data_IF_256944302903
#
_entry.id   IF_256944302903
#
_cell.length_a   1.000
_cell.length_b   1.000
_cell.length_c   1.000
_cell.angle_alpha   90.00
_cell.angle_beta   90.00
_cell.angle_gamma   90.00
#
_symmetry.space_group_name_H-M   'P 1'
#
loop_
_entity.id
_entity.type
_entity.pdbx_description
1 polymer ?
#
# COMPACT_ATOMS: atom_id res chain seq x y z
N UNK A 1 -12.70 -1.85 5.81
CA UNK A 1 -12.57 -2.80 4.81
C UNK A 1 -14.22 -3.58 4.55
N UNK A 2 -14.77 -4.04 5.30
CA UNK A 2 -15.99 -5.07 5.12
C UNK A 2 -16.83 -4.49 4.10
N UNK A 3 -17.22 -3.51 4.14
CA UNK A 3 -17.65 -2.80 2.91
C UNK A 3 -16.51 -2.75 1.57
N UNK A 4 -15.84 -2.88 1.54
CA UNK A 4 -15.00 -3.16 -0.22
C UNK A 4 -14.97 -4.32 -0.35
N UNK A 5 -14.67 -5.56 0.54
CA UNK A 5 -15.06 -6.77 0.19
C UNK A 5 -16.35 -7.30 -0.45
N UNK A 6 -16.85 -6.90 0.24
CA UNK A 6 -18.74 -6.73 -0.02
C UNK A 6 -19.27 -6.29 -1.41
N UNK A 7 -18.33 -5.16 -1.98
CA UNK A 7 -18.57 -4.61 -3.09
C UNK A 7 -17.62 -5.26 -4.37
N UNK A 8 -16.24 -6.06 -3.76
CA UNK A 8 -15.71 -6.31 -4.97
C UNK A 8 -16.45 -8.02 -4.92
N UNK A 9 -17.41 -8.72 -4.15
CA UNK A 9 -17.70 -9.82 -4.42
C UNK A 9 -19.18 -9.41 -5.02
N UNK A 10 -20.28 -8.49 -4.32
CA UNK A 10 -21.08 -7.82 -5.49
C UNK A 10 -20.72 -8.04 -6.88
N UNK A 11 -19.71 -7.45 -7.22
CA UNK A 11 -19.30 -7.04 -8.56
C UNK A 11 -18.35 -8.61 -9.34
N UNK A 12 -18.71 -9.49 -8.51
CA UNK A 12 -17.89 -11.08 -9.37
C UNK A 12 -16.42 -11.27 -9.14
N UNK A 13 -15.57 -10.11 -8.12
CA UNK A 13 -14.34 -10.36 -7.86
C UNK A 13 -13.99 -11.60 -7.16
N UNK A 14 -12.91 -11.28 -7.13
CA UNK A 14 -12.21 -12.00 -5.64
C UNK A 14 -11.93 -11.03 -4.40
N UNK A 15 -12.04 -11.44 -3.19
CA UNK A 15 -11.74 -10.92 -1.98
C UNK A 15 -10.92 -11.79 -1.14
N UNK A 16 -9.63 -11.54 -0.59
CA UNK A 16 -8.90 -12.47 -0.08
C UNK A 16 -8.20 -11.36 0.93
N UNK A 17 -8.84 -11.91 2.58
CA UNK A 17 -8.32 -11.45 3.29
C UNK A 17 -6.84 -12.31 4.22
N UNK A 18 -6.38 -11.92 5.19
CA UNK A 18 -5.31 -12.18 5.60
C UNK A 18 -5.41 -11.52 7.32
N UNK A 19 -5.39 -12.30 8.13
CA UNK A 19 -5.35 -11.86 9.44
C UNK A 19 -4.67 -13.03 10.56
N UNK A 20 -4.15 -12.11 11.41
CA UNK A 20 -3.20 -12.94 12.74
C UNK A 20 -4.26 -13.38 13.68
N UNK A 21 -3.98 -14.75 13.97
CA UNK A 21 -5.22 -15.68 14.77
C UNK A 21 -5.05 -14.62 15.83
N UNK A 22 -4.63 -14.09 16.97
CA UNK A 22 -4.83 -13.24 18.22
C UNK A 22 -5.79 -12.00 17.69
N UNK A 23 -6.12 -11.67 16.40
CA UNK A 23 -7.38 -10.65 15.76
C UNK A 23 -8.11 -11.25 16.01
N UNK A 24 -8.25 -12.74 15.70
CA UNK A 24 -9.36 -13.23 14.87
C UNK A 24 -10.66 -13.28 15.65
N UNK A 25 -10.72 -13.20 16.94
CA UNK A 25 -11.56 -12.99 18.05
C UNK A 25 -11.51 -11.61 18.24
N UNK A 26 -11.24 -10.59 17.91
CA UNK A 26 -11.48 -8.88 18.16
C UNK A 26 -12.17 -8.17 16.55
N UNK A 27 -11.87 -9.33 15.25
CA UNK A 27 -12.13 -8.41 14.32
C UNK A 27 -13.41 -9.75 13.88
N UNK A 28 -14.39 -9.31 14.09
CA UNK A 28 -15.54 -10.28 13.19
C UNK A 28 -14.81 -11.07 12.23
N UNK A 29 -14.51 -11.42 11.34
CA UNK A 29 -13.36 -11.76 10.34
C UNK A 29 -14.98 -11.47 9.06
N UNK A 30 -14.81 -10.99 8.09
CA UNK A 30 -15.89 -11.25 7.07
C UNK A 30 -15.84 -12.51 6.57
N UNK A 31 -17.05 -13.11 7.16
CA UNK A 31 -16.92 -14.64 6.64
C UNK A 31 -17.56 -14.77 5.01
N UNK A 32 -17.83 -13.99 4.44
CA UNK A 32 -18.12 -14.41 3.06
C UNK A 32 -16.80 -13.82 2.11
N UNK A 33 -15.45 -13.92 2.87
CA UNK A 33 -14.49 -13.69 1.54
C UNK A 33 -14.07 -14.78 1.04
N UNK A 34 -13.55 -14.64 -0.11
CA UNK A 34 -12.93 -15.90 -1.05
C UNK A 34 -12.38 -16.58 -1.01
N UNK A 35 -11.50 -16.12 -0.03
CA UNK A 35 -9.78 -16.60 0.87
C UNK A 35 -10.10 -15.81 2.35
N UNK A 36 -9.66 -16.47 3.26
CA UNK A 36 -9.25 -15.95 4.37
C UNK A 36 -8.00 -17.17 4.47
N UNK A 37 -6.89 -16.14 4.63
CA UNK A 37 -5.63 -16.68 5.79
C UNK A 37 -5.24 -16.27 6.85
N UNK A 38 -4.99 -17.05 8.07
CA UNK A 38 -4.63 -16.61 8.97
C UNK A 38 -3.16 -17.43 9.04
N UNK A 39 -2.77 -16.03 9.67
CA UNK A 39 -1.14 -16.05 9.97
C UNK A 39 -0.83 -15.94 11.49
N UNK A 40 0.52 -16.10 11.91
CA UNK A 40 0.56 -16.11 13.43
C UNK A 40 1.31 -14.82 13.81
N UNK A 41 1.53 -13.79 12.67
CA UNK A 41 1.90 -12.38 13.24
C UNK A 41 1.53 -11.13 12.47
N UNK A 42 1.51 -9.82 12.43
CA UNK A 42 1.51 -8.77 12.49
C UNK A 42 2.15 -9.05 10.86
N UNK A 43 3.47 -9.16 11.37
CA UNK A 43 5.35 -9.37 9.95
C UNK A 43 4.73 -10.13 9.26
N UNK A 44 4.44 -11.33 9.30
CA UNK A 44 3.41 -12.21 8.19
C UNK A 44 2.34 -12.10 7.55
N UNK A 45 1.20 -11.43 8.13
CA UNK A 45 0.14 -10.48 7.61
C UNK A 45 0.47 -9.71 6.67
N UNK A 46 1.55 -8.49 6.94
CA UNK A 46 2.17 -7.88 5.32
C UNK A 46 3.10 -8.28 4.54
N UNK A 47 3.64 -9.05 4.88
CA UNK A 47 4.42 -9.62 4.31
C UNK A 47 3.42 -10.56 2.99
N UNK A 48 2.92 -11.22 3.33
CA UNK A 48 1.72 -12.33 2.85
C UNK A 48 0.55 -11.42 1.89
N UNK A 49 0.11 -10.03 2.38
CA UNK A 49 -1.12 -9.26 1.64
C UNK A 49 -0.20 -8.75 0.33
N UNK A 50 1.39 -8.28 0.78
CA UNK A 50 2.51 -7.63 -0.22
C UNK A 50 2.89 -8.84 -1.63
N UNK A 51 2.71 -10.11 -1.04
CA UNK A 51 2.98 -11.19 -2.19
C UNK A 51 2.06 -11.43 -2.70
N UNK A 52 0.37 -11.49 -2.23
CA UNK A 52 -0.54 -11.67 -3.26
C UNK A 52 -0.81 -10.37 -3.79
N UNK A 53 -0.45 -8.97 -3.83
CA UNK A 53 -0.94 -8.11 -4.32
C UNK A 53 -0.11 -7.70 -5.58
N UNK A 54 -0.74 -6.93 -6.60
CA UNK A 54 0.30 -5.97 -7.54
C UNK A 54 0.03 -4.98 -7.53
N UNK A 55 -0.24 -3.92 -7.14
CA UNK A 55 -0.77 -2.98 -6.56
C UNK A 55 -0.98 -2.76 -5.32
N UNK A 56 -0.52 -1.47 -4.41
CA UNK A 56 -0.85 -1.05 -3.50
C UNK A 56 -1.58 0.02 -3.18
N UNK A 57 -3.41 -0.16 -2.62
CA UNK A 57 -3.74 1.91 -2.26
C UNK A 57 -4.28 1.97 -1.23
N UNK A 58 -3.87 2.97 -0.34
CA UNK A 58 -4.21 3.49 0.99
C UNK A 58 -5.57 4.41 0.58
N UNK A 59 -6.69 4.16 1.13
CA UNK A 59 -8.03 5.13 1.21
C UNK A 59 -7.85 5.53 2.53
N UNK A 60 -8.49 6.80 2.51
CA UNK A 60 -8.26 7.72 4.16
C UNK A 60 -8.63 6.58 5.34
N UNK A 61 -7.26 6.96 6.09
CA UNK A 61 -7.25 5.95 7.38
C UNK A 61 -6.65 6.87 8.54
N UNK A 62 -6.44 6.13 9.42
CA UNK A 62 -5.70 6.44 10.63
C UNK A 62 -4.09 5.78 10.48
N UNK A 63 -3.48 5.97 11.78
CA UNK A 63 -1.93 5.25 12.04
C UNK A 63 -1.72 3.98 11.33
N UNK A 64 -2.77 2.88 11.49
CA UNK A 64 -2.38 1.29 10.92
C UNK A 64 -1.90 1.97 9.27
N UNK A 65 -3.39 2.54 8.60
CA UNK A 65 -3.27 2.77 7.37
C UNK A 65 -1.60 2.95 6.82
N UNK A 66 -1.51 4.64 7.56
CA UNK A 66 -0.50 4.74 7.00
C UNK A 66 0.66 4.18 7.51
N UNK A 67 1.05 3.21 8.83
CA UNK A 67 2.03 2.49 8.82
C UNK A 67 2.16 1.35 8.04
N UNK A 68 1.05 1.11 7.36
CA UNK A 68 1.37 -0.31 6.35
C UNK A 68 1.77 0.44 4.70
N UNK A 69 1.23 1.92 4.57
CA UNK A 69 1.43 2.16 3.22
C UNK A 69 2.82 2.62 3.34
N UNK A 70 3.61 3.08 4.58
CA UNK A 70 4.78 3.81 4.46
C UNK A 70 5.65 2.70 4.74
N UNK A 71 5.58 1.41 4.69
CA UNK A 71 6.05 0.09 5.17
C UNK A 71 6.34 -0.43 4.05
N UNK A 72 5.45 -0.68 3.08
CA UNK A 72 5.14 -0.83 1.35
C UNK A 72 6.27 -0.19 0.55
N UNK A 73 6.33 1.29 0.54
CA UNK A 73 6.69 2.94 -0.12
C UNK A 73 8.44 2.53 0.52
N UNK A 74 8.77 1.67 1.58
CA UNK A 74 9.85 1.92 1.98
C UNK A 74 10.51 0.24 1.55
N UNK A 75 9.98 -0.56 1.10
CA UNK A 75 9.91 -1.92 0.40
C UNK A 75 10.48 -1.43 -0.68
N UNK A 76 9.42 -0.72 -1.44
CA UNK A 76 9.75 -0.39 -3.01
C UNK A 76 11.29 0.42 -3.38
N UNK A 77 11.37 1.77 -2.58
CA UNK A 77 12.71 2.61 -2.23
C UNK A 77 13.85 1.63 -2.25
N UNK A 78 13.82 0.59 -1.29
CA UNK A 78 14.84 -0.38 -0.94
C UNK A 78 15.00 -1.23 -2.05
N UNK A 79 13.70 -1.53 -3.49
CA UNK A 79 14.12 -2.62 -4.28
C UNK A 79 13.67 -3.83 -3.94
N UNK A 80 12.51 -4.17 -3.21
CA UNK A 80 12.61 -5.23 -2.64
C UNK A 80 10.93 -5.98 -3.28
N UNK A 81 10.22 -4.70 -3.94
CA UNK A 81 9.71 -4.86 -4.95
C UNK A 81 9.51 -3.82 -5.40
N UNK A 82 8.30 -3.74 -6.89
CA UNK A 82 8.64 -2.95 -8.47
C UNK A 82 7.03 -3.02 -8.15
N UNK A 83 6.16 -2.83 -7.01
CA UNK A 83 4.38 -2.67 -7.19
C UNK A 83 4.43 -1.32 -6.87
N UNK A 84 3.12 -0.56 -8.04
CA UNK A 84 2.87 0.72 -7.90
C UNK A 84 2.59 1.30 -6.65
N UNK A 85 2.36 2.45 -5.77
CA UNK A 85 1.75 2.64 -4.14
C UNK A 85 1.10 3.84 -4.23
N UNK A 86 -0.45 3.63 -4.19
CA UNK A 86 -1.22 4.79 -4.82
C UNK A 86 -1.78 5.55 -3.22
N UNK A 87 -2.75 6.76 -3.10
CA UNK A 87 -3.58 6.83 -2.20
C UNK A 87 -4.83 7.26 -3.50
N UNK A 88 -5.80 7.48 -2.48
CA UNK A 88 -6.74 7.84 -3.18
C UNK A 88 -7.44 9.31 -2.11
N UNK A 89 -6.99 10.63 -2.82
CA UNK A 89 -7.24 11.76 -1.99
C UNK A 89 -8.08 12.53 -2.21
N UNK A 90 -9.38 11.40 -1.59
CA UNK A 90 -11.05 11.90 -1.33
C UNK A 90 -10.85 13.19 -0.52
N UNK A 91 -12.04 14.15 -0.63
CA UNK A 91 -11.60 15.35 -0.35
C UNK A 91 -10.61 16.07 0.11
N UNK A 92 -9.33 15.75 -0.30
CA UNK A 92 -8.30 16.50 0.28
C UNK A 92 -7.37 15.82 1.46
N UNK A 93 -8.22 14.37 1.60
CA UNK A 93 -7.45 14.48 3.20
C UNK A 93 -6.20 13.70 3.11
N UNK A 94 -5.57 13.30 2.26
CA UNK A 94 -3.86 13.65 2.35
C UNK A 94 -3.29 14.61 1.64
N UNK A 95 -4.10 15.47 0.98
CA UNK A 95 -3.71 16.62 1.00
C UNK A 95 -2.35 17.61 1.90
N UNK A 96 -2.12 17.35 3.22
CA UNK A 96 -1.00 17.28 4.33
C UNK A 96 -0.06 16.88 4.40
N UNK A 97 -0.38 15.30 4.03
CA UNK A 97 0.88 14.15 3.82
C UNK A 97 1.50 14.56 2.66
N UNK A 98 0.88 14.72 1.64
CA UNK A 98 1.34 15.43 0.88
C UNK A 98 2.35 16.59 0.35
N UNK A 99 2.17 17.86 1.13
CA UNK A 99 2.72 18.93 1.64
C UNK A 99 3.89 18.33 2.50
N UNK A 100 3.62 17.61 3.22
CA UNK A 100 4.51 16.86 4.30
C UNK A 100 5.95 16.69 3.40
N UNK A 101 5.76 15.68 2.26
CA UNK A 101 6.23 14.51 2.19
C UNK A 101 7.33 15.80 1.02
N UNK A 102 6.45 16.52 0.31
CA UNK A 102 7.28 17.71 -0.74
C UNK A 102 8.15 18.46 0.13
N UNK A 103 8.12 18.96 1.50
CA UNK A 103 8.75 19.65 2.34
C UNK A 103 9.70 18.90 2.41
N UNK A 104 9.53 17.40 3.10
CA UNK A 104 11.07 16.36 2.74
C UNK A 104 11.56 16.46 1.82
N UNK A 105 11.40 16.73 0.86
CA UNK A 105 11.77 16.66 -0.29
C UNK A 105 13.00 18.24 -0.53
N UNK A 106 12.18 19.08 0.01
CA UNK A 106 12.96 20.53 -0.49
C UNK A 106 14.27 20.64 0.92
N UNK A 107 13.86 20.01 2.32
CA UNK A 107 14.46 20.04 3.21
C UNK A 107 15.88 18.66 2.73
N UNK A 108 15.73 18.10 1.60
CA UNK A 108 16.71 16.68 1.01
C UNK A 108 16.79 15.45 2.29
N UNK A 109 15.67 15.00 2.95
CA UNK A 109 15.11 14.29 3.58
C UNK A 109 14.88 13.05 2.82
N UNK A 110 13.90 13.58 1.90
CA UNK A 110 13.75 12.67 0.88
C UNK A 110 14.09 12.96 -0.98
N UNK A 111 14.53 11.48 -1.69
CA UNK A 111 14.96 11.56 -2.98
C UNK A 111 13.47 12.58 -3.61
N UNK A 112 13.56 13.19 -4.91
CA UNK A 112 12.46 13.48 -5.65
C UNK A 112 12.20 11.84 -6.13
N UNK A 113 12.91 11.12 -6.90
CA UNK A 113 12.56 10.07 -7.37
C UNK A 113 12.03 8.84 -6.13
N UNK A 114 12.04 8.88 -4.93
CA UNK A 114 11.22 8.30 -3.70
C UNK A 114 9.93 8.79 -3.08
N UNK A 115 9.72 10.45 -3.99
CA UNK A 115 8.60 10.74 -3.63
C UNK A 115 7.95 10.65 -4.66
N UNK A 116 7.91 10.23 -6.30
CA UNK A 116 7.25 9.66 -7.17
C UNK A 116 6.78 8.13 -6.71
N UNK A 117 7.34 7.90 -5.74
CA UNK A 117 6.53 6.79 -5.62
C UNK A 117 5.00 6.23 -5.56
N UNK A 118 5.13 7.51 -4.61
CA UNK A 118 3.43 8.18 -3.79
C UNK A 118 2.85 8.55 -5.49
N UNK A 119 1.84 7.84 -5.65
CA UNK A 119 0.55 7.78 -7.12
C UNK A 119 -0.04 8.53 -6.08
N UNK A 120 -1.04 10.15 -6.39
CA UNK A 120 -1.71 10.40 -5.84
C UNK A 120 -3.11 10.61 -6.53
N UNK A 121 -4.84 10.38 -6.53
CA UNK A 121 -5.30 10.87 -7.06
C UNK A 121 -6.36 11.17 -6.58
N UNK A 122 -7.63 11.81 -7.50
CA UNK A 122 -8.75 12.25 -5.90
C UNK A 122 -10.12 11.35 -6.23
N UNK A 123 -10.00 10.98 -7.00
CA UNK A 123 -10.63 9.31 -7.50
C UNK A 123 -10.13 7.89 -7.45
N UNK A 124 -10.95 6.87 -7.29
CA UNK A 124 -10.66 5.22 -7.26
C UNK A 124 -10.12 4.97 -8.59
N UNK A 125 -11.27 5.69 -9.77
CA UNK A 125 -11.02 5.12 -11.19
C UNK A 125 -9.54 5.95 -12.04
N UNK A 126 -9.57 7.14 -11.53
CA UNK A 126 -8.42 7.84 -11.98
C UNK A 126 -6.72 7.47 -11.74
N UNK A 127 -7.01 6.83 -9.96
CA UNK A 127 -5.89 6.29 -9.22
C UNK A 127 -5.78 4.56 -10.36
N UNK A 128 -6.54 3.76 -10.16
CA UNK A 128 -6.64 2.42 -11.17
C UNK A 128 -5.72 2.95 -12.03
N UNK A 129 -6.78 3.25 -13.37
CA UNK A 129 -5.50 4.09 -14.05
C UNK A 129 -3.71 4.77 -14.30
N UNK A 130 -4.08 5.17 -13.36
CA UNK A 130 -2.23 5.68 -12.85
C UNK A 130 -1.64 4.32 -12.51
N UNK A 131 -2.24 3.24 -11.81
CA UNK A 131 -1.46 1.69 -11.49
C UNK A 131 -1.16 1.65 -12.09
N UNK A 132 -1.93 1.26 -13.60
CA UNK A 132 -1.90 0.74 -15.12
C UNK A 132 -0.76 0.98 -15.78
N UNK A 133 -0.69 2.20 -15.75
CA UNK A 133 -0.16 3.32 -16.77
C UNK A 133 1.56 2.89 -15.89
N UNK A 134 1.45 2.68 -14.46
CA UNK A 134 2.64 3.15 -14.38
C UNK A 134 3.68 1.88 -14.62
N UNK A 135 5.42 2.95 -14.47
CA UNK A 135 6.22 1.50 -15.02
C UNK A 135 7.08 1.79 -13.44
N UNK A 136 7.88 0.82 -13.46
CA UNK A 136 9.12 0.94 -12.54
C UNK A 136 10.42 2.31 -12.49
N UNK A 137 10.23 2.81 -11.63
CA UNK A 137 11.54 3.70 -11.95
C UNK A 137 12.37 3.06 -11.30
N UNK A 138 13.81 2.82 -12.14
CA UNK A 138 14.99 2.26 -11.96
C UNK A 138 15.60 2.88 -11.13
N UNK A 139 15.67 2.73 -9.25
CA UNK A 139 16.25 3.48 -8.25
C UNK A 139 17.84 2.49 -8.31
N UNK A 140 18.94 3.02 -8.31
CA UNK A 140 20.24 2.30 -8.43
C UNK A 140 20.03 2.06 -6.91
N UNK A 141 20.40 0.84 -6.74
CA UNK A 141 20.09 0.25 -5.36
C UNK A 141 21.42 1.00 -4.50
N UNK A 142 21.84 1.59 -3.49
CA UNK A 142 22.40 2.27 -2.21
C UNK A 142 23.30 0.79 -1.75
N UNK A 143 23.33 -0.26 -2.25
CA UNK A 143 24.39 -1.44 -1.50
C UNK A 143 24.82 -1.94 -3.25
N UNK A 144 25.95 -1.51 -3.74
CA UNK A 144 26.72 -2.32 -4.00
C UNK A 144 27.57 -3.06 -3.45
N UNK A 145 27.11 -4.58 -3.57
CA UNK A 145 27.70 -5.67 -3.23
C UNK A 145 29.66 -5.30 -3.26
N UNK A 146 30.15 -4.36 -4.00
CA UNK A 146 31.54 -4.69 -4.15
C UNK A 146 31.98 -4.06 -3.09
N UNK A 147 31.60 -3.56 -1.84
CA UNK A 147 32.00 -2.35 -0.81
C UNK A 147 32.19 -3.45 0.28
N UNK A 148 32.59 -4.45 0.31
CA UNK A 148 32.63 -5.48 1.70
C UNK A 148 33.96 -6.31 0.97
#
# INVERSE_FOLDING_TARGET
MGTIADAVLKAGGEAIGVIPEHLMSREIGHRQLTKLHIVHSMHERKALMSDLSDAFIALPGGFGTLEEFFEVLTWSQLGLHLKPCGIVNVLDYYTPLLAMLDHAVDERFLKPQNRALVLSRSTSSELLQALEEWRPVHVEKWLDRSTR
#
